data_IF_467959636984
#
_entry.id   IF_467959636984
#
_cell.length_a   1.000
_cell.length_b   1.000
_cell.length_c   1.000
_cell.angle_alpha   90.00
_cell.angle_beta   90.00
_cell.angle_gamma   90.00
#
_symmetry.space_group_name_H-M   'P 1'
#
loop_
_entity.id
_entity.type
_entity.pdbx_description
1 polymer ?
#
# COMPACT_ATOMS: atom_id res chain seq x y z
N UNK A 1 3.40 -7.17 7.84
CA UNK A 1 3.55 -6.33 8.89
C UNK A 1 4.67 -5.72 10.21
N UNK A 2 3.91 -4.58 10.03
CA UNK A 2 4.70 -3.33 11.10
C UNK A 2 4.54 -3.28 12.07
N UNK A 3 5.79 -3.43 13.24
CA UNK A 3 5.21 -3.73 14.80
C UNK A 3 5.79 -2.35 15.57
N UNK A 4 5.21 -2.36 16.53
CA UNK A 4 5.88 -1.46 17.40
C UNK A 4 5.48 -1.67 18.65
N UNK A 5 6.49 -2.38 19.40
CA UNK A 5 6.74 -3.05 20.41
C UNK A 5 6.23 -2.12 21.71
N UNK A 6 6.34 -0.98 21.30
CA UNK A 6 6.26 0.24 23.12
C UNK A 6 4.33 0.08 23.12
N UNK A 7 3.98 0.56 21.96
CA UNK A 7 2.68 0.11 22.56
C UNK A 7 1.80 -0.93 22.10
N UNK A 8 2.38 -1.96 21.71
CA UNK A 8 2.08 -3.34 21.52
C UNK A 8 1.44 -3.13 20.64
N UNK A 9 1.43 -2.97 19.35
CA UNK A 9 0.92 -2.10 17.94
C UNK A 9 1.46 -3.01 16.55
N UNK A 10 0.63 -3.88 16.18
CA UNK A 10 0.74 -4.09 14.48
C UNK A 10 -0.10 -3.62 13.37
N UNK A 11 0.63 -3.12 12.56
CA UNK A 11 0.17 -2.69 11.56
C UNK A 11 0.29 -3.57 10.41
N UNK A 12 -0.76 -3.81 9.64
CA UNK A 12 -0.77 -4.21 8.53
C UNK A 12 -1.27 -3.25 7.04
N UNK A 13 -0.03 -3.18 6.62
CA UNK A 13 -0.31 -1.73 5.72
C UNK A 13 -0.52 -2.60 4.22
N UNK A 14 -1.55 -1.60 4.25
CA UNK A 14 -1.97 -1.97 2.40
C UNK A 14 -1.85 -0.90 1.55
N UNK A 15 -0.71 -0.79 0.58
CA UNK A 15 -0.75 0.21 -0.63
C UNK A 15 -2.56 1.22 -0.84
N UNK A 16 -2.31 2.33 -1.18
CA UNK A 16 -3.48 2.79 -1.61
C UNK A 16 -4.44 3.21 -0.70
N UNK A 17 -4.53 3.04 0.86
CA UNK A 17 -5.36 3.13 1.66
C UNK A 17 -4.15 4.22 2.78
N UNK A 18 -4.73 5.23 2.26
CA UNK A 18 -3.21 6.13 3.13
C UNK A 18 -2.08 5.61 3.96
N UNK A 19 -1.85 4.63 3.52
CA UNK A 19 -0.39 3.77 3.96
C UNK A 19 0.68 4.59 4.53
N UNK A 20 0.97 5.77 3.26
CA UNK A 20 1.99 6.78 3.72
C UNK A 20 1.77 7.31 5.29
N UNK A 21 0.96 7.79 5.67
CA UNK A 21 0.34 8.50 6.80
C UNK A 21 0.32 7.96 8.09
N UNK A 22 -0.31 6.23 7.64
CA UNK A 22 -0.27 5.27 8.60
C UNK A 22 1.32 5.11 8.95
N UNK A 23 2.19 4.60 8.41
CA UNK A 23 3.65 4.60 8.12
C UNK A 23 4.26 5.58 9.15
N UNK A 24 3.89 7.39 8.72
CA UNK A 24 4.67 8.16 9.61
C UNK A 24 3.86 8.16 11.01
N UNK A 25 2.75 7.76 11.36
CA UNK A 25 2.33 7.37 12.46
C UNK A 25 3.30 6.37 13.08
N UNK A 26 3.28 5.24 12.65
CA UNK A 26 3.69 3.78 13.32
C UNK A 26 5.29 4.17 13.52
N UNK A 27 6.01 5.45 12.82
CA UNK A 27 7.24 5.54 13.24
C UNK A 27 7.33 6.84 14.25
N UNK A 28 6.31 7.67 14.09
CA UNK A 28 6.67 8.48 15.90
C UNK A 28 5.95 7.50 16.80
N UNK A 29 4.57 6.60 17.10
CA UNK A 29 4.59 5.96 18.24
C UNK A 29 5.92 5.00 18.36
N UNK A 30 6.58 4.19 17.47
CA UNK A 30 8.12 3.72 17.99
C UNK A 30 9.01 4.26 17.67
N UNK A 31 9.34 5.55 17.90
CA UNK A 31 10.49 6.42 17.86
C UNK A 31 12.06 5.90 17.11
N UNK A 32 11.54 4.95 15.91
CA UNK A 32 12.15 4.36 15.32
C UNK A 32 12.83 5.28 14.43
N UNK A 33 12.81 6.79 13.87
CA UNK A 33 13.63 7.55 13.14
C UNK A 33 13.98 9.24 13.85
N UNK A 34 15.27 9.53 14.25
CA UNK A 34 14.97 10.73 14.88
C UNK A 34 15.64 11.89 14.04
N UNK A 35 15.65 13.24 14.19
CA UNK A 35 16.21 14.18 13.63
C UNK A 35 16.72 15.04 14.85
N UNK A 36 18.05 15.06 14.56
CA UNK A 36 19.52 15.94 15.29
C UNK A 36 19.10 14.85 16.67
N UNK A 37 18.86 13.48 16.59
CA UNK A 37 18.59 13.03 17.82
C UNK A 37 17.53 13.47 19.13
N UNK A 38 16.42 13.46 18.40
CA UNK A 38 15.15 13.37 19.14
C UNK A 38 14.01 13.00 17.99
N UNK A 39 13.06 12.01 18.98
CA UNK A 39 12.13 11.17 17.87
C UNK A 39 11.41 12.58 17.41
N UNK A 40 10.77 12.13 16.09
CA UNK A 40 9.72 13.19 15.40
C UNK A 40 8.34 12.90 16.28
N UNK A 41 7.67 14.16 16.21
CA UNK A 41 6.60 13.95 17.48
C UNK A 41 5.30 14.30 16.31
N UNK A 42 5.79 15.20 14.73
CA UNK A 42 4.54 15.25 14.15
C UNK A 42 4.86 14.01 13.26
N UNK A 43 3.98 13.30 12.39
CA UNK A 43 3.95 12.32 11.28
C UNK A 43 4.84 13.07 9.98
N UNK A 44 3.75 14.58 10.22
CA UNK A 44 3.88 15.48 8.85
C UNK A 44 5.27 16.13 8.45
N UNK A 45 6.12 16.11 9.39
CA UNK A 45 7.48 16.70 9.89
C UNK A 45 8.20 15.27 8.73
N UNK A 46 7.87 14.13 9.04
CA UNK A 46 8.56 12.69 8.45
C UNK A 46 8.78 12.74 6.50
N UNK A 47 9.87 13.07 6.38
CA UNK A 47 10.28 13.17 5.05
C UNK A 47 9.68 11.79 4.09
N UNK A 48 8.85 11.95 3.00
CA UNK A 48 8.29 10.51 2.37
C UNK A 48 9.62 9.87 2.14
N UNK A 49 10.77 10.30 1.86
CA UNK A 49 11.79 9.59 1.12
C UNK A 49 12.21 8.15 2.46
N UNK A 50 12.17 8.76 3.78
CA UNK A 50 11.92 7.82 4.68
C UNK A 50 11.02 6.71 5.45
N UNK A 51 9.98 7.50 5.03
CA UNK A 51 8.60 6.87 4.98
C UNK A 51 8.47 5.59 4.75
N UNK A 52 9.07 4.83 3.24
CA UNK A 52 9.36 3.72 2.72
C UNK A 52 10.26 3.12 2.44
N UNK A 53 11.23 3.65 3.41
CA UNK A 53 12.46 2.84 3.69
C UNK A 53 12.73 1.91 4.27
N UNK A 54 12.56 0.37 3.63
CA UNK A 54 13.04 -0.18 3.91
C UNK A 54 13.41 -0.63 5.92
N UNK A 55 14.15 -0.26 6.38
CA UNK A 55 15.28 -0.04 7.55
C UNK A 55 14.38 0.85 8.73
N UNK A 56 13.37 1.28 8.17
CA UNK A 56 12.70 2.78 9.34
C UNK A 56 11.56 2.13 10.10
N UNK A 57 11.34 0.62 10.02
CA UNK A 57 10.13 0.36 10.39
C UNK A 57 10.57 -1.06 11.07
N UNK A 58 10.25 -1.59 12.14
CA UNK A 58 10.62 -3.03 12.57
C UNK A 58 9.15 -3.79 12.06
N UNK A 59 9.46 -4.89 11.24
CA UNK A 59 8.38 -5.71 11.02
C UNK A 59 8.61 -7.37 11.04
N UNK A 60 7.93 -7.79 10.94
CA UNK A 60 7.81 -9.58 11.09
C UNK A 60 8.87 -10.25 10.19
N UNK A 61 9.22 -9.49 8.72
CA UNK A 61 10.39 -10.61 7.77
C UNK A 61 11.31 -9.93 8.27
N UNK A 62 11.77 -9.17 9.50
CA UNK A 62 13.02 -8.71 10.08
C UNK A 62 13.12 -9.03 11.50
N UNK A 63 12.13 -10.70 11.54
CA UNK A 63 12.25 -10.80 12.67
C UNK A 63 13.48 -11.65 13.04
N UNK A 64 13.56 -12.56 12.13
CA UNK A 64 14.51 -13.62 11.81
C UNK A 64 15.95 -13.13 12.29
N UNK A 65 16.25 -11.75 11.55
CA UNK A 65 17.33 -11.00 11.19
C UNK A 65 17.79 -10.94 13.17
N UNK A 66 16.58 -10.39 13.41
CA UNK A 66 16.68 -9.79 15.25
C UNK A 66 16.91 -11.15 15.81
N UNK A 67 16.17 -11.94 15.91
CA UNK A 67 15.89 -12.97 17.26
C UNK A 67 16.13 -14.17 16.67
N UNK A 68 16.73 -14.33 15.66
CA UNK A 68 17.32 -15.92 15.30
C UNK A 68 15.40 -16.67 15.44
N UNK A 69 16.32 -18.10 15.76
CA UNK A 69 15.12 -19.13 15.74
C UNK A 69 13.78 -18.77 17.19
N UNK A 70 14.52 -17.87 17.73
CA UNK A 70 13.03 -17.29 18.90
C UNK A 70 11.94 -16.37 17.80
N UNK A 71 12.33 -15.82 17.02
CA UNK A 71 11.53 -15.43 15.70
C UNK A 71 9.89 -16.00 16.14
N UNK A 72 9.86 -16.98 15.48
CA UNK A 72 8.23 -17.55 15.48
C UNK A 72 7.69 -17.70 16.55
N UNK A 73 8.38 -17.89 17.68
CA UNK A 73 7.60 -17.83 19.07
C UNK A 73 7.39 -16.29 19.54
N UNK A 74 7.95 -15.55 19.00
CA UNK A 74 7.93 -13.82 19.57
C UNK A 74 6.75 -13.51 18.59
N UNK A 75 6.62 -13.50 17.48
CA UNK A 75 5.83 -13.38 16.55
C UNK A 75 4.44 -13.89 16.79
N UNK A 76 4.21 -15.02 17.46
CA UNK A 76 3.04 -15.75 17.73
C UNK A 76 2.76 -14.88 19.06
N UNK A 77 3.82 -14.39 19.96
CA UNK A 77 3.39 -14.35 20.94
C UNK A 77 2.63 -12.46 21.16
N UNK A 78 3.37 -11.69 19.94
CA UNK A 78 3.18 -10.59 19.64
C UNK A 78 1.47 -10.27 18.58
N UNK A 79 1.50 -11.74 18.05
CA UNK A 79 -0.17 -11.48 17.69
C UNK A 79 -0.96 -11.72 18.37
N UNK A 80 -1.18 -12.49 19.30
CA UNK A 80 -1.77 -12.87 21.05
C UNK A 80 -1.99 -11.71 21.24
N UNK A 81 -0.81 -10.81 21.94
CA UNK A 81 -1.06 -10.22 22.30
C UNK A 81 -1.44 -7.94 22.20
N UNK A 82 -0.79 -8.24 21.24
CA UNK A 82 -0.75 -6.39 20.34
C UNK A 82 -2.04 -6.22 19.57
N UNK A 83 -2.03 -4.95 19.71
CA UNK A 83 -3.32 -4.29 18.89
C UNK A 83 -3.06 -4.28 17.32
N UNK A 84 -3.94 -5.40 16.82
CA UNK A 84 -3.71 -5.23 14.67
C UNK A 84 -4.30 -4.60 14.45
N UNK A 85 -3.96 -3.62 13.25
CA UNK A 85 -5.47 -3.19 12.69
C UNK A 85 -4.93 -3.43 11.06
N UNK A 86 -5.80 -3.11 10.35
CA UNK A 86 -5.29 -2.85 9.08
C UNK A 86 -6.68 -1.34 8.28
N UNK A 87 -6.14 -1.02 7.30
CA UNK A 87 -7.29 -0.05 6.73
C UNK A 87 -7.16 -0.90 4.91
N UNK A 88 -9.01 -0.76 4.99
CA UNK A 88 -9.26 -0.78 3.74
C UNK A 88 -9.68 0.03 2.43
N UNK A 89 -10.00 -0.12 1.68
CA UNK A 89 -10.99 0.43 0.62
C UNK A 89 -11.69 -0.24 -0.11
N UNK A 90 -12.54 0.29 -1.03
CA UNK A 90 -12.84 0.00 -2.01
C UNK A 90 -11.96 -1.06 -3.15
N UNK A 91 -11.95 -2.29 -3.39
CA UNK A 91 -11.02 -2.41 -4.33
C UNK A 91 -11.02 -1.64 -5.90
N UNK A 92 -11.70 -1.58 -6.62
CA UNK A 92 -12.12 -0.80 -7.77
C UNK A 92 -11.14 0.27 -7.29
N UNK A 93 -11.61 1.19 -6.55
CA UNK A 93 -10.81 2.43 -6.39
C UNK A 93 -9.72 2.39 -6.19
N UNK A 94 -9.30 1.37 -4.97
CA UNK A 94 -7.69 1.16 -5.15
C UNK A 94 -6.92 0.90 -6.24
N UNK A 95 -7.41 -0.07 -7.09
CA UNK A 95 -6.74 -0.55 -8.65
C UNK A 95 -6.81 1.01 -9.58
N UNK A 96 -7.61 2.18 -9.53
CA UNK A 96 -7.89 3.18 -9.99
C UNK A 96 -6.58 4.28 -9.56
N UNK A 97 -6.31 4.00 -7.74
CA UNK A 97 -5.44 4.35 -7.38
C UNK A 97 -3.83 3.87 -7.17
N UNK A 98 -3.94 2.76 -7.98
CA UNK A 98 -2.63 2.39 -8.17
C UNK A 98 -2.07 2.48 -9.35
N UNK A 99 -3.21 2.29 -10.38
CA UNK A 99 -2.59 2.87 -11.87
C UNK A 99 -2.34 3.85 -11.80
N UNK A 100 -2.61 5.25 -11.79
CA UNK A 100 -2.90 6.44 -11.58
C UNK A 100 -1.25 6.79 -10.99
N UNK A 101 -0.99 6.00 -9.84
CA UNK A 101 0.09 6.31 -9.33
C UNK A 101 1.26 5.91 -9.74
N UNK A 102 1.21 5.03 -10.72
CA UNK A 102 2.11 3.77 -11.32
C UNK A 102 2.37 4.00 -12.29
N UNK A 103 1.75 4.30 -13.69
CA UNK A 103 1.85 4.48 -14.59
C UNK A 103 0.98 5.94 -15.47
N UNK A 104 0.92 6.67 -14.67
CA UNK A 104 0.30 8.04 -15.16
C UNK A 104 1.80 9.10 -15.43
N UNK A 105 2.28 8.54 -14.55
CA UNK A 105 3.93 9.38 -14.08
C UNK A 105 5.01 8.31 -14.71
N UNK A 106 5.84 9.40 -14.87
CA UNK A 106 7.40 8.81 -15.25
C UNK A 106 7.60 7.92 -13.76
N UNK A 107 8.03 6.58 -14.24
CA UNK A 107 8.28 6.02 -13.21
C UNK A 107 9.35 4.52 -13.80
N UNK A 108 10.36 4.86 -13.87
CA UNK A 108 11.57 3.80 -14.98
C UNK A 108 11.21 2.55 -14.07
N UNK A 109 11.38 2.21 -12.78
CA UNK A 109 11.10 0.62 -12.33
C UNK A 109 9.71 0.30 -12.96
N UNK A 110 8.91 0.45 -12.98
CA UNK A 110 7.40 0.48 -13.11
C UNK A 110 7.38 0.34 -14.45
N UNK A 111 7.63 1.03 -15.39
CA UNK A 111 7.22 1.21 -16.71
C UNK A 111 8.38 -0.41 -17.20
N UNK A 112 9.44 -0.49 -17.00
CA UNK A 112 10.45 -1.91 -17.07
C UNK A 112 9.87 -3.28 -17.26
N UNK A 113 9.24 -2.89 -15.63
CA UNK A 113 9.21 -3.94 -14.75
C UNK A 113 7.37 -4.80 -15.41
N UNK A 114 6.73 -3.62 -15.44
CA UNK A 114 5.58 -3.58 -16.05
C UNK A 114 4.55 -3.01 -17.00
N UNK A 115 4.84 -1.98 -17.14
CA UNK A 115 4.25 -1.36 -17.88
C UNK A 115 4.48 -1.74 -19.86
N UNK A 116 6.13 -2.23 -19.77
CA UNK A 116 6.74 -2.88 -21.05
C UNK A 116 5.88 -4.57 -21.71
N UNK A 117 5.94 -5.03 -20.40
CA UNK A 117 5.45 -6.32 -20.76
C UNK A 117 3.70 -6.11 -21.08
N UNK A 118 2.97 -5.18 -20.27
CA UNK A 118 1.49 -4.84 -20.75
C UNK A 118 1.61 -4.75 -21.80
N UNK A 119 2.07 -3.71 -22.96
CA UNK A 119 2.44 -2.99 -24.02
C UNK A 119 2.28 -3.84 -25.25
N UNK A 120 3.28 -5.09 -24.67
CA UNK A 120 3.49 -5.79 -25.58
C UNK A 120 2.39 -6.57 -25.85
N UNK A 121 2.29 -7.27 -24.38
CA UNK A 121 0.97 -8.36 -24.73
C UNK A 121 -0.20 -8.13 -24.85
N UNK A 122 -1.18 -6.42 -24.51
CA UNK A 122 -2.19 -5.97 -24.45
C UNK A 122 -2.34 -5.22 -25.01
N UNK A 123 -1.80 -4.45 -26.02
CA UNK A 123 -1.61 -3.46 -26.99
C UNK A 123 -0.39 -3.68 -28.63
N UNK A 124 -0.35 -4.81 -28.47
CA UNK A 124 0.64 -5.38 -29.70
C UNK A 124 1.88 -4.28 -29.97
N UNK A 125 2.59 -3.72 -28.92
CA UNK A 125 3.40 -2.69 -29.32
C UNK A 125 4.82 -3.29 -29.28
N UNK A 126 5.28 -3.28 -30.48
CA UNK A 126 7.08 -3.50 -30.34
C UNK A 126 7.91 -2.76 -30.65
N UNK A 127 9.45 -2.71 -30.43
CA UNK A 127 10.20 -1.16 -30.96
C UNK A 127 10.28 -0.47 -29.52
N UNK A 128 9.51 -0.98 -28.35
CA UNK A 128 9.38 0.00 -27.08
C UNK A 128 10.91 0.74 -26.38
N UNK A 129 10.71 1.97 -26.02
CA UNK A 129 11.65 3.09 -25.54
C UNK A 129 12.30 2.01 -24.43
N UNK A 130 13.53 2.30 -24.16
CA UNK A 130 14.34 1.75 -22.77
C UNK A 130 13.53 2.51 -21.59
N UNK A 131 13.82 3.82 -21.99
CA UNK A 131 13.37 4.94 -20.93
C UNK A 131 11.91 5.16 -20.75
N UNK A 132 10.99 5.43 -20.03
CA UNK A 132 9.75 5.96 -19.65
C UNK A 132 9.37 7.26 -20.32
N UNK A 133 10.40 8.35 -20.19
CA UNK A 133 10.46 9.14 -20.93
C UNK A 133 10.17 9.68 -22.42
N UNK A 134 11.32 8.98 -23.07
CA UNK A 134 11.16 8.52 -24.16
C UNK A 134 9.79 7.98 -24.99
N UNK A 135 9.77 6.86 -24.16
CA UNK A 135 7.99 5.70 -24.42
C UNK A 135 7.00 7.01 -24.34
N UNK A 136 7.16 7.66 -22.89
CA UNK A 136 6.07 8.95 -22.93
C UNK A 136 5.93 9.93 -23.83
N UNK A 137 7.09 10.60 -24.65
CA UNK A 137 7.17 11.23 -25.42
C UNK A 137 6.69 10.83 -27.00
N UNK A 138 6.80 9.57 -27.34
CA UNK A 138 5.98 8.70 -28.24
C UNK A 138 5.28 8.29 -27.88
N UNK A 139 4.41 8.74 -26.84
CA UNK A 139 2.72 8.17 -26.25
C UNK A 139 2.36 7.28 -26.45
N UNK A 140 3.74 6.38 -26.21
CA UNK A 140 3.86 4.71 -25.87
C UNK A 140 3.21 4.59 -24.32
N UNK A 141 1.71 4.81 -23.73
CA UNK A 141 1.03 4.37 -22.49
C UNK A 141 0.40 3.46 -22.38
N UNK A 142 0.81 2.91 -21.32
CA UNK A 142 -0.02 1.90 -20.76
C UNK A 142 -1.58 2.51 -20.50
N UNK A 143 -2.70 1.84 -20.89
CA UNK A 143 -3.95 2.44 -20.81
C UNK A 143 -4.84 1.44 -19.94
N UNK A 144 -5.65 2.04 -18.48
CA UNK A 144 -6.14 1.35 -18.06
C UNK A 144 -6.71 -0.11 -18.58
N UNK A 145 -7.27 -0.06 -19.77
CA UNK A 145 -7.69 -1.37 -20.24
C UNK A 145 -6.59 -2.58 -20.16
N UNK A 146 -5.59 -2.01 -20.54
CA UNK A 146 -4.25 -2.74 -20.44
C UNK A 146 -3.69 -3.21 -19.06
N UNK A 147 -4.35 -2.48 -18.09
CA UNK A 147 -3.49 -2.90 -17.21
C UNK A 147 -4.63 -4.02 -16.57
N UNK A 148 -5.99 -3.59 -16.64
CA UNK A 148 -7.13 -4.86 -16.20
C UNK A 148 -7.07 -6.18 -16.99
N UNK A 149 -6.73 -6.28 -18.31
CA UNK A 149 -6.30 -7.48 -19.27
C UNK A 149 -5.02 -7.67 -18.04
N UNK A 150 -4.15 -7.30 -17.83
CA UNK A 150 -2.87 -7.73 -16.70
C UNK A 150 -3.50 -8.52 -16.15
N UNK A 151 -4.38 -8.24 -15.07
CA UNK A 151 -4.92 -8.65 -13.72
C UNK A 151 -6.00 -10.02 -13.92
N UNK A 152 -6.72 -9.67 -14.98
CA UNK A 152 -7.84 -10.48 -15.71
C UNK A 152 -6.95 -12.02 -16.00
N UNK A 153 -5.21 -11.52 -16.87
CA UNK A 153 -4.96 -13.02 -17.40
C UNK A 153 -4.19 -13.87 -16.18
N UNK A 154 -4.66 -15.16 -16.20
CA UNK A 154 -3.79 -16.14 -15.25
C UNK A 154 -2.44 -16.83 -15.49
N UNK A 155 -2.01 -16.13 -16.65
CA UNK A 155 -0.57 -16.51 -16.45
C UNK A 155 0.36 -15.53 -15.95
N UNK A 156 -0.42 -14.15 -15.51
CA UNK A 156 0.42 -13.13 -14.57
C UNK A 156 0.55 -13.48 -13.31
N UNK A 157 -0.92 -13.94 -12.21
CA UNK A 157 -0.58 -14.83 -11.05
C UNK A 157 0.51 -16.08 -11.10
N UNK A 158 0.87 -16.72 -12.27
CA UNK A 158 1.16 -17.89 -12.34
C UNK A 158 2.80 -17.90 -12.34
N UNK A 159 3.21 -16.57 -13.25
CA UNK A 159 4.22 -16.25 -13.11
C UNK A 159 5.06 -15.60 -11.86
N UNK A 160 3.95 -14.67 -11.66
CA UNK A 160 4.80 -14.21 -9.71
C UNK A 160 3.46 -13.63 -9.16
N UNK A 161 3.82 -13.81 -7.60
CA UNK A 161 2.41 -12.64 -7.28
C UNK A 161 2.41 -11.30 -7.51
N UNK A 162 1.09 -10.89 -7.52
CA UNK A 162 1.05 -9.72 -7.95
C UNK A 162 1.55 -8.38 -6.53
N UNK A 163 1.81 -7.29 -7.57
CA UNK A 163 2.37 -5.70 -6.82
C UNK A 163 1.53 -5.94 -5.70
N UNK A 164 2.41 -5.34 -4.62
CA UNK A 164 1.29 -5.14 -3.31
C UNK A 164 0.90 -3.69 -4.08
N UNK A 165 0.30 -3.21 -4.43
CA UNK A 165 -0.10 -2.01 -4.72
C UNK A 165 -1.26 -2.35 -5.98
N UNK A 166 -1.56 -3.66 -6.25
CA UNK A 166 -3.00 -4.00 -7.01
C UNK A 166 -3.24 -5.46 -6.95
N UNK A 167 -2.03 -5.92 -5.29
CA UNK A 167 -2.61 -7.38 -4.79
C UNK A 167 -3.94 -7.36 -3.73
N UNK A 168 -4.97 -8.56 -3.74
CA UNK A 168 -5.89 -7.81 -3.12
C UNK A 168 -5.47 -7.93 -1.19
N UNK A 169 -6.10 -7.12 -0.88
CA UNK A 169 -6.46 -7.05 1.05
C UNK A 169 -6.00 -8.44 1.55
N UNK A 170 -6.90 -9.26 1.27
CA UNK A 170 -7.16 -10.58 1.98
C UNK A 170 -5.86 -11.79 1.67
N UNK A 171 -4.59 -11.38 0.36
CA UNK A 171 -3.86 -11.59 -0.13
C UNK A 171 -2.69 -10.91 0.87
N UNK A 172 -2.35 -10.02 1.19
CA UNK A 172 -1.55 -9.20 1.68
C UNK A 172 -1.70 -9.32 3.40
N UNK A 173 -2.78 -8.79 3.80
CA UNK A 173 -3.14 -9.09 5.86
C UNK A 173 -3.70 -10.33 5.97
N UNK A 174 -3.96 -11.59 5.18
CA UNK A 174 -4.39 -12.86 5.76
C UNK A 174 -6.22 -12.72 6.77
N UNK A 175 -7.07 -11.70 6.89
CA UNK A 175 -7.94 -11.50 7.56
C UNK A 175 -8.35 -12.75 8.08
N UNK A 176 -8.17 -14.11 7.58
CA UNK A 176 -9.21 -15.42 7.52
C UNK A 176 -8.17 -16.04 8.53
N UNK A 177 -6.68 -15.54 8.62
CA UNK A 177 -6.20 -16.17 9.75
C UNK A 177 -5.43 -15.23 10.83
N UNK A 178 -5.48 -13.84 10.97
CA UNK A 178 -5.09 -12.68 12.03
C UNK A 178 -6.59 -12.07 12.30
N UNK A 179 -6.78 -12.29 13.50
CA UNK A 179 -7.89 -11.77 14.04
C UNK A 179 -7.53 -10.65 14.18
N UNK A 180 -8.16 -9.46 13.67
CA UNK A 180 -7.76 -8.10 13.32
C UNK A 180 -8.90 -7.03 14.90
N UNK A 181 -8.27 -6.65 15.62
CA UNK A 181 -9.01 -5.89 16.65
C UNK A 181 -9.63 -4.75 15.49
N UNK A 182 -9.03 -3.95 14.73
CA UNK A 182 -9.32 -2.82 13.82
C UNK A 182 -9.32 -3.09 12.51
N UNK A 183 -10.35 -2.79 11.90
CA UNK A 183 -10.08 -2.65 10.28
C UNK A 183 -10.99 -1.63 9.46
N UNK A 184 -10.57 -0.19 9.97
CA UNK A 184 -10.96 1.30 8.91
C UNK A 184 -10.64 1.15 7.80
N UNK A 185 -11.11 1.77 6.79
CA UNK A 185 -11.89 2.27 5.72
C UNK A 185 -11.04 3.96 5.16
N UNK A 186 -11.03 3.66 4.14
CA UNK A 186 -10.38 5.17 3.69
C UNK A 186 -11.40 6.02 3.52
N UNK A 187 -12.72 5.58 2.81
CA UNK A 187 -13.95 6.33 2.61
C UNK A 187 -14.32 6.89 4.10
N UNK A 188 -14.21 6.79 4.82
CA UNK A 188 -14.02 7.24 6.58
C UNK A 188 -12.79 7.53 6.98
N UNK A 189 -12.05 7.26 6.15
CA UNK A 189 -10.60 7.72 7.14
C UNK A 189 -10.14 8.34 8.33
N UNK A 190 -10.84 9.75 7.78
CA UNK A 190 -10.96 10.84 9.25
C UNK A 190 -11.22 10.26 10.73
N UNK A 191 -12.69 9.80 10.61
CA UNK A 191 -13.31 9.46 12.02
C UNK A 191 -12.86 7.86 12.11
N UNK A 192 -12.22 6.67 11.18
CA UNK A 192 -11.74 5.68 11.69
C UNK A 192 -10.52 5.88 12.33
N UNK A 193 -9.30 6.72 11.45
CA UNK A 193 -7.96 7.32 12.13
C UNK A 193 -8.46 7.93 13.66
N UNK A 194 -9.47 8.94 13.90
CA UNK A 194 -9.42 9.22 15.11
C UNK A 194 -9.86 8.09 16.13
N UNK A 195 -10.52 7.39 15.83
CA UNK A 195 -11.21 6.40 16.76
C UNK A 195 -9.98 5.00 16.93
N UNK A 196 -9.20 4.71 16.15
CA UNK A 196 -8.15 4.01 16.24
C UNK A 196 -7.41 4.75 17.23
N UNK A 197 -7.07 5.97 17.07
CA UNK A 197 -5.97 6.91 18.13
C UNK A 197 -6.45 7.00 19.28
N UNK A 198 -7.83 6.90 19.47
CA UNK A 198 -8.26 6.55 21.08
C UNK A 198 -7.94 5.38 21.60
N UNK A 199 -8.46 4.05 21.06
CA UNK A 199 -8.57 3.25 20.82
C UNK A 199 -7.08 2.62 21.36
N UNK A 200 -6.47 2.80 20.89
CA UNK A 200 -4.98 2.89 21.06
C UNK A 200 -4.09 3.87 22.27
N UNK A 201 -5.02 4.68 22.82
CA UNK A 201 -4.98 5.99 24.12
C UNK A 201 -3.89 6.72 23.91
N UNK A 202 -3.19 7.39 22.33
CA UNK A 202 -2.42 7.96 22.14
C UNK A 202 -3.07 9.27 20.96
N UNK A 203 -4.18 9.35 21.38
CA UNK A 203 -4.50 10.52 20.76
C UNK A 203 -4.62 12.05 21.59
N UNK A 204 -3.63 11.66 22.85
CA UNK A 204 -3.51 13.21 22.91
C UNK A 204 -2.37 13.65 22.89
N UNK A 205 -1.64 12.74 21.75
CA UNK A 205 -0.08 13.09 21.93
C UNK A 205 0.47 13.32 20.49
N UNK A 206 -0.79 12.22 19.46
CA UNK A 206 -0.73 12.08 18.57
C UNK A 206 -1.83 12.63 17.82
N UNK A 207 -1.80 13.37 16.23
CA UNK A 207 -3.06 13.09 15.69
C UNK A 207 -2.98 12.61 13.85
N UNK A 208 -3.83 11.84 13.70
CA UNK A 208 -3.53 11.38 12.11
C UNK A 208 -3.70 12.73 11.24
N UNK A 209 -2.64 12.49 10.27
CA UNK A 209 -1.99 13.43 9.17
C UNK A 209 -3.53 13.66 8.51
N UNK A 210 -4.54 15.10 8.10
CA UNK A 210 -5.23 15.15 7.41
C UNK A 210 -5.10 15.00 6.03
N UNK A 211 -6.69 14.27 6.06
CA UNK A 211 -6.60 13.65 4.03
C UNK A 211 -6.73 14.47 3.36
N UNK A 212 -5.16 14.97 2.60
CA UNK A 212 -5.33 15.98 1.89
C UNK A 212 -6.33 15.80 0.23
N UNK A 213 -7.03 16.66 -0.37
CA UNK A 213 -7.80 16.53 -1.11
C UNK A 213 -8.03 15.59 -2.23
N UNK A 214 -7.04 15.07 -2.34
CA UNK A 214 -6.36 14.62 -3.74
C UNK A 214 -6.68 13.01 -3.79
N UNK A 215 -7.66 12.51 -2.90
CA UNK A 215 -8.38 11.14 -2.85
C UNK A 215 -9.03 11.06 -4.51
N UNK A 216 -8.94 9.87 -4.77
CA UNK A 216 -9.46 9.12 -5.98
C UNK A 216 -10.82 9.25 -5.58
N UNK A 217 -12.09 9.70 -6.31
CA UNK A 217 -13.44 9.79 -5.74
C UNK A 217 -13.72 8.73 -6.23
N UNK A 218 -14.75 7.93 -5.49
CA UNK A 218 -15.73 6.62 -5.82
C UNK A 218 -16.35 7.02 -7.24
N UNK A 219 -16.79 7.81 -7.36
CA UNK A 219 -17.70 8.48 -8.63
C UNK A 219 -16.87 8.13 -9.74
N UNK A 220 -15.62 8.01 -9.64
CA UNK A 220 -14.41 7.77 -10.68
C UNK A 220 -14.50 6.40 -11.34
N UNK A 221 -15.06 5.64 -10.15
CA UNK A 221 -15.30 3.76 -10.82
C UNK A 221 -15.90 4.25 -12.26
N UNK A 222 -16.98 5.00 -12.27
CA UNK A 222 -18.38 4.55 -13.55
C UNK A 222 -17.44 5.26 -14.52
N UNK A 223 -16.59 6.11 -15.03
CA UNK A 223 -15.92 6.58 -15.47
C UNK A 223 -14.50 6.00 -16.08
N UNK A 224 -14.30 5.31 -15.40
CA UNK A 224 -12.84 4.41 -15.35
C UNK A 224 -13.40 3.04 -16.25
N UNK A 225 -14.00 2.27 -15.65
CA UNK A 225 -14.78 1.11 -15.74
C UNK A 225 -15.77 1.52 -17.48
N UNK A 226 -16.52 2.11 -17.39
CA UNK A 226 -17.55 2.66 -18.39
C UNK A 226 -17.10 2.18 -19.72
N UNK A 227 -15.37 1.68 -19.92
CA UNK A 227 -15.19 1.67 -21.48
C UNK A 227 -14.42 -0.22 -21.04
N UNK A 228 -14.30 -0.44 -20.41
CA UNK A 228 -14.28 -2.18 -19.84
C UNK A 228 -15.15 -3.10 -20.24
N UNK A 229 -15.08 -4.01 -20.96
CA UNK A 229 -15.73 -4.86 -21.38
C UNK A 229 -16.72 -5.22 -20.22
N UNK A 230 -17.99 -6.01 -20.19
CA UNK A 230 -18.82 -6.26 -18.95
C UNK A 230 -18.47 -7.45 -19.00
N UNK A 231 -18.27 -8.08 -19.66
CA UNK A 231 -17.54 -9.75 -19.61
C UNK A 231 -16.25 -9.81 -18.67
N UNK A 232 -15.59 -8.69 -18.79
CA UNK A 232 -14.36 -8.63 -17.86
C UNK A 232 -14.94 -8.09 -16.62
N UNK A 233 -16.03 -7.88 -16.50
CA UNK A 233 -16.12 -6.81 -14.92
C UNK A 233 -16.73 -8.02 -14.09
N UNK A 234 -17.32 -9.21 -14.88
CA UNK A 234 -18.07 -10.30 -14.25
C UNK A 234 -17.23 -11.63 -14.29
N UNK A 235 -15.69 -11.24 -14.26
CA UNK A 235 -15.04 -12.91 -13.66
C UNK A 235 -14.15 -12.43 -12.22
#
# INVERSE_FOLDING_TARGET
LIVDDRHGVIYCYVPKVACTNWKRVMIVLSESLLDRGTPYRDPLDIPREYVHNSSTHLTFNKFWRRYGKFSRHLMKIKLKKYTKFLFVRDPFVRLISAFRSKFQLENEEFYRKFAVPMLKMYANRTGLPASVSEAFSAGLKVSFANFIQYLLDPRTEKLAPFNEHWRQVHRLCHPCQIDYDFVGKLETLDQDAAQLLRLLKVDKVLHFPPSYRNRTASSWEEDWFATIPLAWRQQ
#
